data_IF_860875056729
#
_entry.id   IF_860875056729
#
_cell.length_a   1.000
_cell.length_b   1.000
_cell.length_c   1.000
_cell.angle_alpha   90.00
_cell.angle_beta   90.00
_cell.angle_gamma   90.00
#
_symmetry.space_group_name_H-M   'P 1'
#
loop_
_entity.id
_entity.type
_entity.pdbx_description
1 polymer ?
#
# COMPACT_ATOMS: atom_id res chain seq x y z
N UNK A 1 -3.22 9.35 -9.66
CA UNK A 1 -3.98 9.87 -8.65
C UNK A 1 -4.95 8.55 -9.19
N UNK A 2 -5.64 8.30 -7.81
CA UNK A 2 -6.99 7.02 -7.70
C UNK A 2 -8.43 8.10 -8.21
N UNK A 3 -9.34 7.31 -8.72
CA UNK A 3 -10.94 7.47 -8.98
C UNK A 3 -11.78 6.94 -8.21
N UNK A 4 -12.82 7.06 -8.41
CA UNK A 4 -13.99 6.20 -8.09
C UNK A 4 -14.36 5.02 -9.36
N UNK A 5 -13.86 5.28 -9.97
CA UNK A 5 -14.05 3.96 -11.26
C UNK A 5 -12.83 2.97 -11.22
N UNK A 6 -11.78 3.00 -10.68
CA UNK A 6 -10.73 2.37 -10.03
C UNK A 6 -10.63 1.62 -8.98
N UNK A 7 -11.66 1.20 -8.19
CA UNK A 7 -12.32 0.56 -7.21
C UNK A 7 -13.26 -0.22 -7.64
N UNK A 8 -12.93 -1.38 -8.24
CA UNK A 8 -14.15 -2.46 -8.52
C UNK A 8 -14.61 -2.78 -6.88
N UNK A 9 -15.52 -2.59 -6.27
CA UNK A 9 -16.44 -3.16 -5.10
C UNK A 9 -17.02 -4.80 -4.95
N UNK A 10 -17.06 -4.77 -6.18
CA UNK A 10 -17.56 -7.31 -6.96
C UNK A 10 -16.28 -7.35 -6.54
N UNK A 11 -15.60 -7.03 -6.94
CA UNK A 11 -14.09 -7.94 -7.05
C UNK A 11 -13.12 -7.70 -6.39
N UNK A 12 -13.24 -6.77 -5.35
CA UNK A 12 -12.22 -6.61 -4.63
C UNK A 12 -10.61 -5.97 -5.14
N UNK A 13 -11.04 -5.17 -6.15
CA UNK A 13 -9.63 -4.58 -7.04
C UNK A 13 -9.87 -2.76 -7.16
N UNK A 14 -8.26 -2.95 -7.04
CA UNK A 14 -8.05 -1.56 -7.65
C UNK A 14 -7.47 -1.42 -9.15
N UNK A 15 -7.64 -0.81 -9.59
CA UNK A 15 -6.87 -0.65 -11.04
C UNK A 15 -6.06 0.77 -10.58
N UNK A 16 -4.51 0.64 -10.95
CA UNK A 16 -3.55 1.86 -10.67
C UNK A 16 -3.40 1.88 -12.04
N UNK A 17 -3.68 2.84 -12.71
CA UNK A 17 -3.90 3.58 -14.35
C UNK A 17 -2.24 4.11 -15.02
N UNK A 18 -1.96 4.86 -13.15
CA UNK A 18 -0.75 6.00 -13.33
C UNK A 18 0.46 5.36 -12.41
N UNK A 19 1.35 5.07 -12.95
CA UNK A 19 2.82 4.65 -11.90
C UNK A 19 3.86 5.57 -11.99
N UNK A 20 4.67 5.94 -10.96
CA UNK A 20 5.66 6.68 -11.49
C UNK A 20 6.70 5.83 -12.10
N UNK A 21 6.73 4.58 -12.43
CA UNK A 21 7.39 3.57 -13.38
C UNK A 21 6.03 3.22 -14.78
N UNK A 22 5.35 3.89 -14.92
CA UNK A 22 4.81 4.02 -16.19
C UNK A 22 3.74 2.10 -16.28
N UNK A 23 3.78 1.79 -15.53
CA UNK A 23 3.56 0.33 -15.43
C UNK A 23 2.05 0.25 -14.56
N UNK A 24 1.21 0.24 -15.66
CA UNK A 24 -0.07 -0.28 -14.76
C UNK A 24 -0.80 -1.72 -14.53
N UNK A 25 -1.26 -1.47 -13.36
CA UNK A 25 -1.77 -2.80 -12.70
C UNK A 25 -2.79 -3.03 -12.32
N UNK A 26 -3.44 -4.03 -11.73
CA UNK A 26 -4.73 -4.30 -11.27
C UNK A 26 -3.86 -4.97 -9.39
N UNK A 27 -4.42 -4.52 -8.54
CA UNK A 27 -4.30 -5.00 -7.47
C UNK A 27 -5.54 -5.53 -6.57
N UNK A 28 -5.57 -6.94 -6.14
CA UNK A 28 -6.02 -7.21 -4.85
C UNK A 28 -7.05 -6.43 -3.82
N UNK A 29 -7.85 -5.42 -3.39
CA UNK A 29 -7.90 -5.55 -1.89
C UNK A 29 -8.38 -6.24 -1.14
N UNK A 30 -7.48 -6.55 0.14
CA UNK A 30 -8.46 -7.29 1.05
C UNK A 30 -9.90 -6.21 1.81
N UNK A 31 -10.71 -7.54 1.94
CA UNK A 31 -11.91 -7.05 2.05
C UNK A 31 -12.24 -5.99 3.41
N UNK A 32 -11.29 -6.28 4.27
CA UNK A 32 -11.77 -4.84 5.18
C UNK A 32 -11.62 -3.24 4.51
N UNK A 33 -10.16 -3.50 3.92
CA UNK A 33 -9.39 -2.28 2.78
C UNK A 33 -11.07 -1.46 1.52
N UNK A 34 -11.76 -2.67 1.20
CA UNK A 34 -12.89 -2.68 0.75
C UNK A 34 -14.41 -2.07 1.44
N UNK A 35 -14.13 -2.92 2.43
CA UNK A 35 -15.39 -2.04 3.28
C UNK A 35 -15.01 -0.99 3.92
N UNK A 36 -13.56 -0.43 4.01
CA UNK A 36 -13.32 1.02 4.70
C UNK A 36 -13.63 1.95 3.79
N UNK A 37 -13.05 1.68 2.38
CA UNK A 37 -13.13 2.61 1.46
C UNK A 37 -14.84 2.74 1.39
N UNK A 38 -15.65 1.66 0.90
CA UNK A 38 -17.09 1.66 0.82
C UNK A 38 -17.74 3.33 2.09
N UNK A 39 -17.65 2.48 3.57
CA UNK A 39 -17.81 3.26 4.65
C UNK A 39 -17.70 4.85 4.57
N UNK A 40 -16.05 5.09 4.18
CA UNK A 40 -15.81 6.16 3.40
C UNK A 40 -16.81 6.82 2.81
N UNK A 41 -16.73 6.45 1.28
CA UNK A 41 -17.75 7.23 0.34
C UNK A 41 -19.03 7.22 0.53
N UNK A 42 -20.26 6.46 1.32
CA UNK A 42 -21.12 6.67 1.87
C UNK A 42 -21.52 6.98 2.66
N UNK A 43 -20.64 7.63 4.00
CA UNK A 43 -20.89 8.36 5.34
C UNK A 43 -20.06 9.32 4.90
N UNK A 44 -18.85 9.47 4.63
CA UNK A 44 -18.03 10.64 4.88
C UNK A 44 -17.43 11.63 3.38
N UNK A 45 -17.36 10.85 2.47
CA UNK A 45 -16.60 11.31 1.23
C UNK A 45 -17.68 12.92 1.24
N UNK A 46 -17.99 13.78 1.26
CA UNK A 46 -18.43 15.04 0.66
C UNK A 46 -19.28 14.85 -1.08
N UNK A 47 -20.48 15.35 -1.30
CA UNK A 47 -21.63 14.94 -2.41
C UNK A 47 -20.52 16.19 -3.08
N UNK A 48 -20.55 15.59 -4.28
CA UNK A 48 -19.71 15.97 -5.10
C UNK A 48 -19.58 15.75 -6.34
N UNK A 49 -19.90 15.99 -8.12
CA UNK A 49 -19.68 15.60 -9.17
C UNK A 49 -18.12 15.07 -9.63
N UNK A 50 -17.09 15.38 -8.55
CA UNK A 50 -15.48 14.86 -9.21
C UNK A 50 -15.83 13.57 -8.82
N UNK A 51 -14.64 12.82 -9.32
CA UNK A 51 -14.47 11.15 -9.41
C UNK A 51 -13.46 10.73 -8.58
N UNK A 52 -12.72 12.15 -8.19
CA UNK A 52 -11.30 11.56 -6.92
C UNK A 52 -11.56 10.62 -6.13
N UNK A 53 -11.21 9.47 -5.66
CA UNK A 53 -11.80 8.43 -4.80
C UNK A 53 -11.68 9.67 -3.31
N UNK A 54 -10.34 10.62 -2.30
CA UNK A 54 -10.02 10.91 -1.56
C UNK A 54 -10.45 12.14 -1.62
N UNK A 55 -11.47 13.15 -1.40
CA UNK A 55 -11.33 14.31 -0.84
C UNK A 55 -11.19 14.98 0.43
N UNK A 56 -10.89 16.42 0.25
CA UNK A 56 -11.39 17.51 1.31
C UNK A 56 -12.30 17.46 1.80
N UNK A 57 -12.41 18.22 3.08
CA UNK A 57 -14.33 18.23 3.65
C UNK A 57 -15.03 19.23 2.71
N UNK A 58 -14.29 20.14 2.49
CA UNK A 58 -14.43 21.26 1.23
C UNK A 58 -14.85 20.49 -0.16
N UNK A 59 -14.69 19.22 -0.49
CA UNK A 59 -15.26 18.98 -1.76
C UNK A 59 -14.24 18.80 -2.87
N UNK A 60 -13.41 19.23 -2.62
CA UNK A 60 -12.01 19.33 -3.49
C UNK A 60 -11.16 18.23 -3.22
N UNK A 61 -10.23 17.83 -4.81
CA UNK A 61 -9.23 16.58 -4.34
C UNK A 61 -8.38 16.61 -3.40
N UNK A 62 -7.98 15.77 -2.46
CA UNK A 62 -7.20 15.18 -1.33
C UNK A 62 -5.45 15.72 -2.08
N UNK A 63 -4.82 16.53 -1.15
CA UNK A 63 -3.60 16.43 -2.11
C UNK A 63 -2.55 15.45 -1.38
N UNK A 64 -1.26 14.82 -1.94
CA UNK A 64 -0.54 13.63 -1.17
C UNK A 64 0.10 13.85 0.14
N UNK A 65 0.35 15.29 0.18
CA UNK A 65 0.98 16.09 1.19
C UNK A 65 0.32 15.73 2.90
N UNK A 66 -1.06 16.23 2.42
CA UNK A 66 -2.34 16.25 3.28
C UNK A 66 -2.63 14.52 3.81
N UNK A 67 -2.89 13.81 3.07
CA UNK A 67 -2.90 12.59 3.26
C UNK A 67 -1.80 11.77 3.75
N UNK A 68 -0.57 12.14 3.52
CA UNK A 68 0.57 11.56 4.16
C UNK A 68 0.85 12.64 5.97
N UNK A 69 0.32 13.93 5.82
CA UNK A 69 -0.09 14.31 7.44
C UNK A 69 -1.29 13.31 8.35
N UNK A 70 -1.98 12.81 7.31
CA UNK A 70 -2.98 12.30 8.14
C UNK A 70 -2.75 10.70 8.49
N UNK A 71 -1.52 10.20 7.78
CA UNK A 71 -1.48 9.26 8.26
C UNK A 71 -0.35 8.95 9.32
N UNK A 72 0.38 9.85 9.35
CA UNK A 72 1.45 10.13 10.93
C UNK A 72 0.80 10.32 11.27
N UNK A 73 0.16 11.49 11.88
CA UNK A 73 -1.03 11.65 12.95
C UNK A 73 -1.59 10.40 13.30
N UNK A 74 -2.58 9.62 12.92
CA UNK A 74 -2.56 8.09 13.25
C UNK A 74 -1.42 7.42 13.58
N UNK A 75 -0.51 7.18 13.10
CA UNK A 75 0.93 6.34 13.96
C UNK A 75 1.09 7.30 14.95
N UNK A 76 1.37 8.47 15.54
CA UNK A 76 1.65 8.67 16.57
C UNK A 76 0.25 8.61 17.41
N UNK A 77 -1.07 8.62 17.03
CA UNK A 77 -2.00 8.13 18.05
C UNK A 77 -1.91 6.88 18.38
N UNK A 78 -1.10 5.83 17.41
CA UNK A 78 -1.16 4.49 17.69
C UNK A 78 0.06 4.08 18.98
N UNK A 79 1.14 5.54 19.09
CA UNK A 79 2.59 4.85 19.33
C UNK A 79 3.59 5.15 18.54
N UNK A 80 3.36 4.90 16.99
CA UNK A 80 3.90 4.80 16.20
C UNK A 80 4.91 5.75 15.74
N UNK A 81 6.40 5.89 16.09
CA UNK A 81 7.23 6.48 15.25
C UNK A 81 7.56 6.24 13.82
N UNK A 82 7.00 6.37 13.09
CA UNK A 82 6.60 5.77 11.56
C UNK A 82 5.73 6.91 10.91
N UNK A 83 6.32 6.65 9.09
CA UNK A 83 5.40 7.35 8.56
C UNK A 83 4.86 6.61 7.26
N UNK A 84 3.69 7.06 6.37
CA UNK A 84 3.00 6.50 5.29
C UNK A 84 4.12 5.60 4.14
N UNK A 85 5.61 5.94 4.41
CA UNK A 85 6.52 5.11 3.28
C UNK A 85 6.97 3.71 4.54
N UNK A 86 6.60 3.81 5.43
CA UNK A 86 6.90 2.80 6.80
C UNK A 86 5.96 1.46 6.33
N UNK A 87 4.87 1.84 6.06
CA UNK A 87 3.34 0.68 5.85
C UNK A 87 4.08 0.13 4.40
N UNK A 88 4.40 0.80 3.25
CA UNK A 88 5.43 0.21 2.11
C UNK A 88 6.51 -0.77 2.54
N UNK A 89 7.36 -0.49 3.59
CA UNK A 89 8.58 -0.87 3.88
C UNK A 89 7.41 -2.21 4.53
N UNK A 90 6.95 -2.28 5.47
CA UNK A 90 6.86 -3.67 6.32
C UNK A 90 6.01 -4.20 5.07
N UNK A 91 4.68 -3.84 4.18
CA UNK A 91 4.27 -4.75 3.07
C UNK A 91 5.64 -5.58 2.46
N UNK A 92 7.04 -5.06 1.79
CA UNK A 92 8.04 -5.25 1.39
C UNK A 92 8.47 -6.49 2.50
N UNK A 93 8.76 -6.21 3.73
CA UNK A 93 8.90 -7.56 4.86
C UNK A 93 8.25 -8.20 5.21
N UNK A 94 6.93 -8.40 4.85
CA UNK A 94 5.62 -9.31 5.05
C UNK A 94 5.92 -10.27 3.98
N UNK A 95 6.49 -9.60 2.28
CA UNK A 95 6.31 -10.81 1.22
C UNK A 95 7.53 -11.12 1.32
N UNK A 96 8.33 -11.10 2.04
CA UNK A 96 10.07 -11.61 2.13
C UNK A 96 9.42 -12.61 3.22
N UNK A 97 9.54 -12.39 4.60
CA UNK A 97 8.97 -13.48 5.20
C UNK A 97 7.80 -14.44 4.76
N UNK A 98 6.99 -14.44 4.12
CA UNK A 98 6.04 -15.10 3.58
C UNK A 98 7.11 -16.22 2.38
N UNK A 99 8.52 -16.13 2.00
CA UNK A 99 9.33 -16.48 0.91
C UNK A 99 9.16 -16.33 -0.21
N UNK A 100 8.73 -14.56 -0.44
CA UNK A 100 8.61 -14.65 -2.13
C UNK A 100 9.94 -13.74 -2.19
N UNK A 101 10.18 -14.48 -3.58
CA UNK A 101 11.55 -13.42 -4.05
C UNK A 101 11.77 -12.47 -4.68
N UNK A 102 12.44 -11.88 -4.48
CA UNK A 102 13.22 -10.49 -4.57
C UNK A 102 12.43 -9.71 -6.31
N UNK A 103 11.88 -10.76 -7.29
CA UNK A 103 11.41 -10.46 -8.64
C UNK A 103 9.62 -10.24 -8.25
N UNK A 104 9.11 -11.21 -7.60
CA UNK A 104 8.23 -11.21 -7.12
C UNK A 104 7.97 -9.95 -6.21
N UNK A 105 8.63 -9.66 -5.54
CA UNK A 105 8.48 -8.36 -4.47
C UNK A 105 8.70 -7.06 -5.19
N UNK A 106 9.20 -7.14 -6.71
CA UNK A 106 9.50 -5.84 -7.13
C UNK A 106 8.54 -5.96 -8.11
N UNK A 107 7.83 -6.87 -9.03
CA UNK A 107 6.73 -6.76 -9.41
C UNK A 107 5.30 -5.87 -8.67
N UNK A 108 5.25 -6.68 -7.16
CA UNK A 108 4.10 -6.72 -6.27
C UNK A 108 4.62 -4.91 -5.93
N UNK A 109 5.69 -4.67 -5.79
CA UNK A 109 5.65 -2.99 -5.30
C UNK A 109 6.20 -2.16 -6.83
N UNK A 110 6.11 -2.77 -7.64
CA UNK A 110 5.93 -2.62 -8.95
C UNK A 110 6.90 -0.97 -9.01
N UNK A 111 8.38 -1.66 -8.78
CA UNK A 111 9.28 -1.00 -8.75
C UNK A 111 9.88 -1.59 -10.37
N UNK A 112 10.62 -0.41 -11.21
CA UNK A 112 11.14 -1.26 -12.78
C UNK A 112 12.28 -1.59 -12.02
N UNK A 113 13.25 -0.88 -11.28
CA UNK A 113 14.21 -1.73 -10.77
C UNK A 113 14.54 -2.59 -9.96
N UNK A 114 15.07 -3.28 -9.81
CA UNK A 114 15.10 -4.16 -8.88
C UNK A 114 16.15 -3.69 -7.03
N UNK A 115 17.30 -2.67 -7.99
CA UNK A 115 17.69 -1.76 -7.05
C UNK A 115 16.79 -1.44 -6.00
N UNK A 116 15.58 -0.46 -6.23
CA UNK A 116 14.22 -0.33 -5.52
C UNK A 116 14.06 -1.53 -4.65
N UNK A 117 13.60 -2.10 -5.10
CA UNK A 117 13.45 -3.50 -3.91
C UNK A 117 14.61 -4.20 -3.30
N UNK A 118 15.94 -3.82 -3.52
CA UNK A 118 17.05 -4.40 -2.81
C UNK A 118 16.93 -3.74 -1.22
N UNK A 119 16.61 -1.91 -1.42
CA UNK A 119 16.21 -1.35 -0.35
C UNK A 119 15.55 -2.17 0.99
N UNK A 120 14.74 -3.24 0.40
CA UNK A 120 14.10 -3.79 1.50
C UNK A 120 14.74 -4.96 2.08
N UNK A 121 16.08 -5.77 1.47
CA UNK A 121 16.47 -6.57 2.08
C UNK A 121 17.17 -6.47 2.99
N UNK A 122 16.68 -6.63 4.52
CA UNK A 122 17.25 -6.76 5.68
C UNK A 122 17.75 -7.90 5.40
N UNK A 123 18.97 -8.66 6.00
CA UNK A 123 19.20 -10.09 5.87
C UNK A 123 18.62 -10.56 7.57
N UNK A 124 17.74 -11.33 6.89
CA UNK A 124 17.09 -11.96 8.02
C UNK A 124 18.01 -12.81 8.66
N UNK A 125 19.13 -12.79 9.94
CA UNK A 125 19.66 -13.92 10.29
C UNK A 125 19.04 -15.27 10.50
N UNK A 126 17.83 -14.97 11.32
CA UNK A 126 17.27 -16.17 11.81
C UNK A 126 16.95 -16.87 10.40
N UNK A 127 16.38 -16.45 9.24
CA UNK A 127 16.09 -17.47 7.95
C UNK A 127 17.31 -17.73 7.23
N UNK A 128 18.80 -17.01 7.63
CA UNK A 128 19.52 -17.18 6.92
C UNK A 128 19.92 -18.72 8.02
N UNK A 129 20.09 -19.00 9.58
CA UNK A 129 20.06 -20.25 9.96
C UNK A 129 19.34 -20.90 9.63
N UNK A 130 17.89 -21.03 9.05
CA UNK A 130 17.16 -21.99 8.89
C UNK A 130 17.34 -22.58 7.62
N UNK A 131 17.95 -21.78 6.48
CA UNK A 131 17.93 -22.23 5.42
C UNK A 131 19.43 -23.00 5.01
N UNK A 132 20.47 -22.75 5.81
CA UNK A 132 21.61 -23.24 6.38
C UNK A 132 21.78 -24.29 7.05
N UNK A 133 21.59 -24.69 8.12
CA UNK A 133 21.33 -25.54 9.07
C UNK A 133 20.06 -26.28 9.64
N UNK A 134 18.85 -26.12 8.78
CA UNK A 134 18.01 -26.89 8.68
C UNK A 134 17.79 -26.37 10.46
N UNK A 135 18.28 -25.48 11.12
CA UNK A 135 17.32 -25.29 12.17
C UNK A 135 16.19 -24.86 12.42
N UNK A 136 15.04 -25.65 12.91
CA UNK A 136 13.27 -25.58 13.26
C UNK A 136 13.67 -24.45 14.74
N UNK A 137 13.73 -23.80 14.90
CA UNK A 137 12.81 -23.08 15.95
C UNK A 137 11.60 -23.72 16.68
#
# INVERSE_FOLDING_TARGET
>A
KITLDDVSFTRGELTIKERKTKNPTILPLPKQTVRAIAAYVFKARPKTKLRELFLTHSGSPLRPETMTGAIKKAMEKAGLSSTAYWLRHTYAQNLLKMGRTIYEIKEMMGHNNIQSTQRYLHIDTERMRKVLFDETL
#
